data_IF_275462390083
#
_entry.id   IF_275462390083
#
_cell.length_a   1.000
_cell.length_b   1.000
_cell.length_c   1.000
_cell.angle_alpha   90.00
_cell.angle_beta   90.00
_cell.angle_gamma   90.00
#
_symmetry.space_group_name_H-M   'P 1'
#
loop_
_entity.id
_entity.type
_entity.pdbx_description
1 polymer ?
#
# COMPACT_ATOMS: atom_id res chain seq x y z
N UNK A 1 4.42 4.74 8.49
CA UNK A 1 3.87 5.30 9.75
C UNK A 1 2.65 5.06 10.27
N UNK A 2 1.42 5.18 9.36
CA UNK A 2 0.13 5.34 9.43
C UNK A 2 -0.18 3.95 10.50
N UNK A 3 0.73 3.05 9.71
CA UNK A 3 0.66 1.38 10.19
C UNK A 3 0.89 1.22 11.56
N UNK A 4 2.04 1.87 11.69
CA UNK A 4 2.70 1.35 13.21
C UNK A 4 2.10 2.44 14.20
N UNK A 5 1.49 3.53 13.75
CA UNK A 5 1.01 4.35 15.03
C UNK A 5 -0.46 3.33 15.07
N UNK A 6 -1.18 3.21 13.98
CA UNK A 6 -2.69 1.91 14.36
C UNK A 6 -2.25 0.96 14.72
N UNK A 7 -1.13 -0.07 14.84
CA UNK A 7 -1.19 -1.55 15.03
C UNK A 7 0.25 -1.28 15.36
N UNK A 8 -0.04 -2.57 16.46
CA UNK A 8 1.41 -2.74 17.52
C UNK A 8 1.90 -4.21 16.54
N UNK A 9 1.47 -4.40 15.62
CA UNK A 9 1.87 -5.83 14.65
C UNK A 9 3.22 -5.98 14.31
N UNK A 10 3.84 -7.09 14.84
CA UNK A 10 5.05 -6.97 14.46
C UNK A 10 5.03 -7.57 12.69
N UNK A 11 5.77 -7.05 11.79
CA UNK A 11 6.07 -7.20 10.62
C UNK A 11 7.25 -8.11 10.10
N UNK A 12 7.40 -9.09 8.89
CA UNK A 12 8.30 -9.19 8.41
C UNK A 12 9.13 -8.35 7.87
N UNK A 13 10.47 -7.70 8.26
CA UNK A 13 11.30 -6.45 7.49
C UNK A 13 11.87 -7.12 6.79
N UNK A 14 12.04 -8.09 5.80
CA UNK A 14 12.54 -8.54 5.21
C UNK A 14 11.65 -8.30 4.03
N UNK A 15 10.39 -8.29 4.42
CA UNK A 15 9.48 -8.08 2.91
C UNK A 15 8.80 -6.50 2.64
N UNK A 16 9.40 -5.59 3.60
CA UNK A 16 9.07 -3.83 3.65
C UNK A 16 9.46 -3.70 2.41
N UNK A 17 10.71 -3.77 1.84
CA UNK A 17 11.22 -2.71 1.08
C UNK A 17 10.32 -3.31 -0.32
N UNK A 18 9.72 -4.55 -0.60
CA UNK A 18 8.91 -5.50 -1.56
C UNK A 18 7.60 -4.18 -1.76
N UNK A 19 7.12 -4.24 -0.41
CA UNK A 19 5.73 -3.51 -0.43
C UNK A 19 5.86 -1.79 -0.42
N UNK A 20 7.14 -1.22 -0.34
CA UNK A 20 7.65 -0.37 -0.32
C UNK A 20 7.47 0.27 -1.72
N UNK A 21 8.36 -0.80 -2.61
CA UNK A 21 8.46 -0.67 -4.41
C UNK A 21 6.93 -1.17 -4.41
N UNK A 22 5.82 -2.14 -4.25
CA UNK A 22 4.75 -2.38 -4.95
C UNK A 22 3.81 -1.33 -4.58
N UNK A 23 3.76 -0.71 -3.54
CA UNK A 23 2.61 -0.03 -3.55
C UNK A 23 2.56 1.42 -4.56
N UNK A 24 3.63 2.23 -4.98
CA UNK A 24 3.33 3.28 -5.80
C UNK A 24 3.31 2.46 -7.20
N UNK A 25 3.96 1.55 -7.43
CA UNK A 25 3.43 0.42 -8.94
C UNK A 25 2.20 0.46 -8.86
N UNK A 26 1.41 -0.31 -7.96
CA UNK A 26 -0.09 -0.41 -8.06
C UNK A 26 -0.95 0.48 -7.86
N UNK A 27 -0.59 1.77 -7.49
CA UNK A 27 -0.99 3.41 -7.57
C UNK A 27 -1.03 3.80 -8.66
N UNK A 28 0.29 3.96 -9.83
CA UNK A 28 0.33 3.92 -10.98
C UNK A 28 -0.51 3.49 -11.88
N UNK A 29 -0.43 1.80 -11.38
CA UNK A 29 -1.60 1.27 -12.36
C UNK A 29 -3.13 1.84 -12.39
N UNK A 30 -3.42 1.82 -11.07
CA UNK A 30 -4.56 1.91 -11.06
C UNK A 30 -5.22 3.92 -11.55
N UNK A 31 -4.22 4.81 -11.76
CA UNK A 31 -4.16 6.00 -12.27
C UNK A 31 -4.43 5.35 -14.04
N UNK A 32 -3.61 4.60 -14.11
CA UNK A 32 -3.94 4.21 -15.40
C UNK A 32 -5.24 3.88 -16.29
N UNK A 33 -5.36 2.99 -15.23
CA UNK A 33 -6.95 2.37 -15.23
C UNK A 33 -8.01 3.56 -15.00
N UNK A 34 -7.97 4.56 -13.90
CA UNK A 34 -8.94 5.44 -13.80
C UNK A 34 -8.82 6.38 -15.50
N UNK A 35 -7.49 6.47 -15.58
CA UNK A 35 -7.75 7.77 -16.79
C UNK A 35 -8.08 7.09 -18.19
N UNK A 36 -7.99 5.76 -18.43
CA UNK A 36 -8.13 5.09 -19.48
C UNK A 36 -9.93 4.46 -19.39
N UNK A 37 -10.39 4.14 -18.33
CA UNK A 37 -11.84 4.24 -17.97
C UNK A 37 -12.57 4.83 -17.59
N UNK A 38 -12.71 5.47 -16.66
CA UNK A 38 -13.54 6.80 -16.07
C UNK A 38 -12.92 8.33 -16.72
N UNK A 39 -11.96 8.63 -17.87
CA UNK A 39 -11.32 9.54 -18.08
C UNK A 39 -10.93 10.60 -16.64
N UNK A 40 -10.57 10.25 -15.34
CA UNK A 40 -10.23 10.47 -14.70
C UNK A 40 -9.01 10.48 -13.65
N UNK A 41 -8.45 11.43 -13.82
CA UNK A 41 -6.88 12.03 -13.44
C UNK A 41 -7.02 11.88 -11.65
N UNK A 42 -6.41 10.90 -11.14
CA UNK A 42 -6.18 10.27 -9.67
C UNK A 42 -5.49 11.38 -9.12
N UNK A 43 -4.40 12.09 -9.51
CA UNK A 43 -3.73 13.72 -9.08
C UNK A 43 -3.39 13.11 -7.82
N UNK A 44 -3.63 14.22 -6.72
CA UNK A 44 -3.32 14.22 -5.34
C UNK A 44 -3.56 12.92 -4.89
N UNK A 45 -5.02 12.45 -5.30
CA UNK A 45 -5.59 10.96 -4.34
C UNK A 45 -4.97 9.86 -5.07
N UNK A 46 -4.11 9.72 -5.66
CA UNK A 46 -2.94 9.03 -5.84
C UNK A 46 -1.91 8.67 -4.40
N UNK A 47 -1.97 9.56 -3.68
CA UNK A 47 -1.16 9.97 -2.84
C UNK A 47 -1.86 8.99 -1.52
N UNK A 48 -2.77 9.24 -1.48
CA UNK A 48 -3.88 8.22 -0.24
C UNK A 48 -4.13 6.54 -0.65
N UNK A 49 -3.93 6.44 -2.36
CA UNK A 49 -4.13 4.98 -2.71
C UNK A 49 -2.89 4.47 -2.55
N UNK A 50 -1.71 5.28 -2.47
CA UNK A 50 -0.73 4.61 -2.23
C UNK A 50 -0.63 4.53 -0.67
N UNK A 51 -0.94 5.40 0.15
CA UNK A 51 -0.92 4.81 1.88
C UNK A 51 -1.88 3.66 2.10
N UNK A 52 -2.82 3.56 1.40
CA UNK A 52 -3.93 2.34 1.40
C UNK A 52 -2.93 1.08 1.02
N UNK A 53 -2.39 1.14 -0.10
CA UNK A 53 -1.93 -0.15 -0.38
C UNK A 53 -0.70 0.05 0.26
N UNK A 54 0.17 0.44 0.44
CA UNK A 54 1.11 0.28 1.72
C UNK A 54 0.50 -0.03 3.44
N UNK A 55 -0.51 0.25 3.44
CA UNK A 55 -1.18 -0.14 4.92
C UNK A 55 -1.88 -1.60 4.58
N UNK A 56 -2.36 -1.78 3.88
CA UNK A 56 -2.60 -3.26 3.23
C UNK A 56 -1.38 -4.49 2.92
N UNK A 57 0.22 -4.06 2.00
CA UNK A 57 0.85 -4.51 2.30
C UNK A 57 1.34 -5.31 3.01
N UNK A 58 1.58 -3.68 4.43
CA UNK A 58 1.91 -4.16 5.72
C UNK A 58 1.65 -4.94 6.61
N UNK A 59 -0.14 -4.94 6.13
CA UNK A 59 -1.38 -5.35 7.12
C UNK A 59 -0.76 -6.97 6.70
N UNK A 60 -1.13 -7.14 5.68
CA UNK A 60 -0.05 -9.07 4.76
C UNK A 60 0.84 -9.90 5.22
N UNK A 61 2.13 -8.77 5.36
CA UNK A 61 3.26 -9.84 6.34
C UNK A 61 3.22 -9.06 7.48
N UNK A 62 1.85 -9.01 8.29
CA UNK A 62 2.39 -9.10 9.85
C UNK A 62 2.63 -10.79 10.20
N UNK A 63 3.17 -11.14 11.19
CA UNK A 63 3.78 -12.11 11.71
C UNK A 63 2.20 -12.48 12.19
N UNK A 64 1.88 -13.56 12.19
CA UNK A 64 0.45 -14.28 12.67
C UNK A 64 1.83 -14.38 14.02
N UNK A 65 1.57 -14.65 15.39
CA UNK A 65 2.08 -15.16 16.35
C UNK A 65 1.05 -16.62 16.09
N UNK A 66 2.11 -17.67 15.74
CA UNK A 66 1.37 -18.88 16.15
C UNK A 66 1.63 -19.34 17.35
N UNK A 67 0.39 -19.68 18.17
CA UNK A 67 0.69 -19.84 19.25
C UNK A 67 0.62 -21.94 19.20
#
# INVERSE_FOLDING_TARGET
>A
FAFGLFTKYKIKDKLVPVIALAAPIMSYLLNIFCIKWFDFYLGYTLLLFNGIFTFAGLWLIRKRRTI
#
